data_IF_606577886552
#
_entry.id   IF_606577886552
#
_cell.length_a   1.000
_cell.length_b   1.000
_cell.length_c   1.000
_cell.angle_alpha   90.00
_cell.angle_beta   90.00
_cell.angle_gamma   90.00
#
_symmetry.space_group_name_H-M   'P 1'
#
loop_
_entity.id
_entity.type
_entity.pdbx_description
1 polymer ?
#
# COMPACT_ATOMS: atom_id res chain seq x y z
N UNK A 1 -13.60 -5.71 -0.95
CA UNK A 1 -14.50 -7.22 -0.37
C UNK A 1 -15.85 -6.85 -1.30
N UNK A 2 -16.11 -7.63 -2.82
CA UNK A 2 -17.10 -7.43 -3.41
C UNK A 2 -18.56 -8.10 -2.52
N UNK A 3 -19.26 -7.95 -1.60
CA UNK A 3 -20.65 -7.97 -0.97
C UNK A 3 -21.88 -7.87 -2.36
N UNK A 4 -21.74 -8.80 -3.04
CA UNK A 4 -23.07 -8.85 -4.48
C UNK A 4 -23.60 -10.22 -3.95
N UNK A 5 -24.05 -10.09 -2.51
CA UNK A 5 -25.15 -11.58 -2.06
C UNK A 5 -26.64 -10.32 -1.63
N UNK A 6 -27.36 -9.98 -2.49
CA UNK A 6 -29.11 -10.02 -2.03
C UNK A 6 -29.36 -8.94 -3.45
N UNK A 7 -30.41 -9.75 -3.95
CA UNK A 7 -31.07 -9.26 -5.17
C UNK A 7 -30.68 -9.02 -6.65
N UNK A 8 -31.01 -10.41 -6.12
CA UNK A 8 -30.79 -11.19 -7.78
C UNK A 8 -32.77 -11.93 -7.91
N UNK A 9 -33.28 -10.82 -7.40
CA UNK A 9 -34.76 -11.20 -6.61
C UNK A 9 -35.95 -10.36 -7.66
N UNK A 10 -35.51 -9.69 -8.55
CA UNK A 10 -36.50 -9.05 -9.30
C UNK A 10 -36.31 -9.39 -10.71
N UNK A 11 -36.09 -10.44 -10.94
CA UNK A 11 -36.27 -11.62 -12.40
C UNK A 11 -37.51 -12.43 -12.39
N UNK A 12 -37.97 -12.38 -11.42
CA UNK A 12 -39.15 -13.64 -11.58
C UNK A 12 -40.37 -12.62 -11.86
N UNK A 13 -41.08 -11.57 -12.00
CA UNK A 13 -41.98 -11.31 -11.89
C UNK A 13 -42.10 -10.08 -13.08
N UNK A 14 -42.65 -10.00 -14.35
CA UNK A 14 -42.80 -9.24 -15.74
C UNK A 14 -42.59 -9.57 -16.37
N UNK A 15 -43.45 -10.07 -17.22
CA UNK A 15 -43.55 -10.58 -18.98
C UNK A 15 -43.82 -9.49 -19.65
N UNK A 16 -43.03 -7.77 -19.27
CA UNK A 16 -43.32 -6.84 -20.41
C UNK A 16 -42.34 -6.37 -20.62
N UNK A 17 -41.27 -6.25 -19.75
CA UNK A 17 -40.29 -5.34 -20.72
C UNK A 17 -38.95 -5.93 -20.33
N UNK A 18 -37.71 -5.86 -20.99
CA UNK A 18 -36.05 -6.24 -21.04
C UNK A 18 -35.60 -5.69 -19.60
N UNK A 19 -35.87 -6.17 -18.53
CA UNK A 19 -35.77 -5.71 -17.36
C UNK A 19 -34.24 -5.76 -17.12
N UNK A 20 -33.63 -4.49 -17.60
CA UNK A 20 -32.45 -3.83 -17.04
C UNK A 20 -32.35 -4.77 -15.50
N UNK A 21 -30.94 -5.01 -15.25
CA UNK A 21 -30.88 -5.98 -14.21
C UNK A 21 -30.33 -4.40 -13.13
N UNK A 22 -31.20 -3.65 -12.61
CA UNK A 22 -31.19 -2.67 -11.71
C UNK A 22 -30.42 -3.14 -10.99
N UNK A 23 -29.30 -3.06 -10.42
CA UNK A 23 -28.88 -2.83 -9.04
C UNK A 23 -28.94 -1.37 -7.90
N UNK A 24 -28.73 -1.37 -6.59
CA UNK A 24 -29.22 -0.89 -6.09
C UNK A 24 -28.03 0.07 -5.16
N UNK A 25 -27.55 1.02 -5.55
CA UNK A 25 -26.64 1.90 -4.59
C UNK A 25 -27.30 2.87 -3.30
N UNK A 26 -26.13 2.86 -2.46
CA UNK A 26 -27.14 3.38 -1.57
C UNK A 26 -29.11 3.34 -1.67
N UNK A 27 -29.46 4.49 -1.91
CA UNK A 27 -30.56 4.76 -2.21
C UNK A 27 -31.18 5.11 -3.59
N UNK A 28 -30.21 4.67 -4.65
CA UNK A 28 -30.16 5.12 -5.96
C UNK A 28 -29.73 3.84 -6.94
N UNK A 29 -30.79 3.54 -7.80
CA UNK A 29 -31.00 2.20 -8.82
C UNK A 29 -29.78 2.81 -9.71
N UNK A 30 -29.05 1.89 -10.17
CA UNK A 30 -28.48 1.70 -11.11
C UNK A 30 -27.90 0.81 -12.06
N UNK A 31 -27.89 1.08 -13.48
CA UNK A 31 -27.16 -0.39 -14.21
C UNK A 31 -26.00 -0.92 -14.17
N UNK A 32 -25.62 -1.66 -13.63
CA UNK A 32 -24.30 -2.60 -13.14
C UNK A 32 -23.62 -3.27 -14.39
N UNK A 33 -24.20 -3.06 -16.00
CA UNK A 33 -23.79 -2.85 -17.12
C UNK A 33 -22.92 -1.35 -17.64
N UNK A 34 -23.00 -0.42 -16.68
CA UNK A 34 -22.58 0.69 -17.60
C UNK A 34 -21.58 1.41 -16.24
N UNK A 35 -22.07 0.86 -14.93
CA UNK A 35 -21.80 1.76 -13.80
C UNK A 35 -21.31 1.05 -12.56
N UNK A 36 -20.61 1.09 -11.64
CA UNK A 36 -20.34 0.52 -10.12
C UNK A 36 -20.94 1.46 -8.71
N UNK A 37 -20.58 0.67 -7.92
CA UNK A 37 -21.09 1.51 -6.67
C UNK A 37 -19.87 1.30 -5.81
N UNK A 38 -19.58 2.52 -5.71
CA UNK A 38 -18.11 3.22 -4.75
C UNK A 38 -19.09 3.62 -3.64
N UNK A 39 -18.77 2.93 -2.63
CA UNK A 39 -19.21 3.42 -0.86
C UNK A 39 -20.21 4.26 -0.77
N UNK A 40 -21.55 4.01 -1.68
CA UNK A 40 -22.78 4.04 -1.88
C UNK A 40 -22.98 5.42 -2.68
N UNK A 41 -21.72 5.73 -3.75
CA UNK A 41 -22.39 6.74 -4.56
C UNK A 41 -21.98 5.91 -5.88
N UNK A 42 -22.96 6.26 -7.17
CA UNK A 42 -22.92 5.61 -8.06
C UNK A 42 -21.84 6.24 -9.14
N UNK A 43 -20.70 5.99 -9.84
CA UNK A 43 -19.78 6.10 -10.30
C UNK A 43 -20.14 5.39 -12.16
N UNK A 44 -19.53 5.84 -12.72
CA UNK A 44 -19.51 5.18 -14.43
C UNK A 44 -18.20 4.17 -14.31
N UNK A 45 -18.62 3.40 -14.82
CA UNK A 45 -16.95 2.19 -15.15
C UNK A 45 -16.11 3.29 -15.85
N UNK A 46 -14.93 3.15 -15.55
CA UNK A 46 -14.05 3.44 -16.10
C UNK A 46 -13.05 2.48 -16.50
N UNK A 47 -12.36 2.42 -18.03
CA UNK A 47 -11.61 1.47 -18.34
C UNK A 47 -12.29 -0.24 -17.78
N UNK A 48 -11.03 -0.84 -18.50
CA UNK A 48 -11.29 -2.37 -18.76
C UNK A 48 -11.27 -3.31 -17.42
N UNK A 49 -10.79 -2.04 -16.15
CA UNK A 49 -10.96 -3.04 -14.86
C UNK A 49 -11.51 -2.08 -14.01
N UNK A 50 -12.97 -1.33 -13.89
CA UNK A 50 -13.34 -0.47 -13.00
C UNK A 50 -13.51 -1.16 -11.77
N UNK A 51 -12.96 -0.16 -10.47
CA UNK A 51 -12.77 -0.50 -9.16
C UNK A 51 -12.95 1.11 -8.09
N UNK A 52 -13.38 0.66 -7.08
CA UNK A 52 -13.47 1.91 -6.37
C UNK A 52 -12.18 2.23 -5.71
N UNK A 53 -11.98 3.60 -5.56
CA UNK A 53 -11.15 4.15 -4.20
C UNK A 53 -11.81 5.21 -3.18
N UNK A 54 -12.74 4.45 -2.25
CA UNK A 54 -13.42 5.40 -1.47
C UNK A 54 -14.97 4.96 -2.47
N UNK A 55 -15.32 6.59 -2.56
CA UNK A 55 -16.38 7.38 -3.42
C UNK A 55 -16.41 7.31 -4.48
N UNK A 56 -14.97 7.31 -5.32
CA UNK A 56 -14.72 7.28 -6.20
C UNK A 56 -13.78 6.25 -7.07
N UNK A 57 -14.84 6.13 -8.73
CA UNK A 57 -14.38 4.57 -9.41
C UNK A 57 -13.42 5.37 -10.28
N UNK A 58 -12.41 4.20 -10.71
CA UNK A 58 -11.09 3.95 -11.20
C UNK A 58 -10.76 3.25 -12.24
N UNK A 59 -10.17 2.94 -13.34
CA UNK A 59 -9.50 1.46 -13.86
C UNK A 59 -8.26 1.35 -12.65
N UNK A 60 -8.52 -0.06 -12.25
CA UNK A 60 -7.17 -0.84 -12.21
C UNK A 60 -6.22 -1.30 -12.83
N UNK A 61 -6.74 -1.47 -14.00
CA UNK A 61 -5.54 -1.60 -15.19
C UNK A 61 -4.33 -0.70 -15.13
N UNK A 62 -5.08 0.54 -14.88
CA UNK A 62 -3.91 2.13 -15.13
C UNK A 62 -3.69 2.79 -14.08
N UNK A 63 -4.17 2.62 -12.87
CA UNK A 63 -4.10 3.52 -11.59
C UNK A 63 -4.58 2.23 -10.17
N UNK A 64 -4.31 2.49 -9.45
CA UNK A 64 -4.11 2.13 -7.87
C UNK A 64 -4.81 2.85 -7.02
N UNK A 65 -5.46 2.68 -5.88
CA UNK A 65 -5.93 2.99 -4.47
C UNK A 65 -4.83 3.00 -3.66
N UNK A 66 -4.43 3.77 -2.92
CA UNK A 66 -3.18 4.29 -1.75
C UNK A 66 -4.23 5.20 -0.96
N UNK A 67 -4.32 4.54 0.56
CA UNK A 67 -4.98 5.30 1.55
C UNK A 67 -6.31 6.16 0.94
N UNK A 68 -7.07 5.68 -0.04
CA UNK A 68 -7.89 6.54 -0.32
C UNK A 68 -7.78 7.79 -1.78
N UNK A 69 -6.52 7.59 -2.00
CA UNK A 69 -5.77 8.34 -3.22
C UNK A 69 -5.95 7.87 -4.80
N UNK A 70 -6.55 8.17 -5.75
CA UNK A 70 -6.39 7.03 -7.10
C UNK A 70 -4.48 7.40 -7.21
N UNK A 71 -3.65 6.90 -7.23
CA UNK A 71 -2.35 7.27 -8.25
C UNK A 71 -2.63 6.24 -9.10
N UNK A 72 -1.52 6.78 -10.03
CA UNK A 72 -0.91 5.95 -11.34
C UNK A 72 -0.06 4.43 -11.02
N UNK A 73 0.05 3.75 -11.94
CA UNK A 73 0.47 2.55 -11.35
C UNK A 73 1.87 2.57 -12.40
N UNK A 74 2.48 3.37 -12.12
CA UNK A 74 3.66 3.72 -12.65
C UNK A 74 4.56 2.87 -12.31
N UNK A 75 5.86 2.21 -13.00
CA UNK A 75 6.40 1.59 -13.39
C UNK A 75 6.10 0.12 -13.09
N UNK A 76 6.94 -1.12 -13.05
CA UNK A 76 6.55 -2.61 -12.45
C UNK A 76 6.39 -3.42 -12.13
N UNK A 77 6.57 -2.90 -10.84
CA UNK A 77 6.05 -3.12 -9.16
C UNK A 77 5.54 -2.01 -8.62
N UNK A 78 4.14 -1.32 -8.58
CA UNK A 78 3.62 -0.15 -8.14
C UNK A 78 3.27 -0.69 -6.63
N UNK A 79 3.25 0.37 -5.51
CA UNK A 79 3.15 -0.19 -4.42
C UNK A 79 2.95 1.05 -3.92
N UNK A 80 1.93 1.20 -2.63
CA UNK A 80 1.95 2.26 -2.00
C UNK A 80 2.72 2.49 -0.74
N UNK A 81 2.90 3.94 -0.44
CA UNK A 81 3.25 4.11 0.54
C UNK A 81 2.61 5.41 1.39
N UNK A 82 1.46 5.06 2.31
CA UNK A 82 0.18 5.89 2.98
C UNK A 82 0.12 6.16 1.35
N UNK A 83 -0.54 7.42 0.96
CA UNK A 83 -1.28 7.90 -0.02
C UNK A 83 -0.59 8.19 -1.23
N UNK A 84 1.08 7.78 -0.98
CA UNK A 84 1.77 8.13 -2.30
C UNK A 84 2.33 6.36 -3.43
N UNK A 85 1.64 6.49 -4.41
CA UNK A 85 2.54 5.19 -5.14
C UNK A 85 3.87 5.47 -5.51
N UNK A 86 4.67 4.34 -5.47
CA UNK A 86 5.94 4.24 -5.74
C UNK A 86 6.50 2.85 -6.43
N UNK A 87 7.13 2.91 -7.63
CA UNK A 87 7.45 1.22 -7.90
C UNK A 87 8.75 0.74 -7.10
N UNK A 88 8.37 -0.36 -6.76
CA UNK A 88 9.19 -0.94 -5.26
C UNK A 88 10.28 -1.48 -6.51
N UNK A 89 10.44 -1.60 -7.81
CA UNK A 89 11.97 -1.85 -8.28
C UNK A 89 12.62 -1.01 -7.54
N UNK A 90 12.83 -0.10 -7.40
CA UNK A 90 13.36 1.31 -7.20
C UNK A 90 13.02 2.25 -5.84
N UNK A 91 12.01 1.80 -5.20
CA UNK A 91 11.99 2.71 -3.78
C UNK A 91 11.66 2.03 -3.15
N UNK A 92 11.35 1.95 -1.45
CA UNK A 92 10.91 1.39 -0.45
C UNK A 92 10.15 2.37 0.56
N UNK A 93 9.31 1.87 1.62
CA UNK A 93 8.97 2.63 2.31
C UNK A 93 9.34 2.50 3.59
N UNK A 94 9.88 3.57 3.94
CA UNK A 94 10.15 3.68 5.38
C UNK A 94 9.18 4.20 6.31
N UNK A 95 8.50 3.99 7.55
CA UNK A 95 7.79 4.26 8.06
C UNK A 95 6.46 5.63 7.86
N UNK A 96 6.28 4.92 6.45
CA UNK A 96 5.18 6.50 5.49
C UNK A 96 5.97 7.25 4.79
N UNK A 97 7.38 7.39 5.01
CA UNK A 97 8.27 8.08 3.49
C UNK A 97 8.79 7.02 2.54
N UNK A 98 8.63 7.86 1.22
CA UNK A 98 8.83 6.89 0.14
C UNK A 98 10.90 7.12 0.26
N UNK A 99 11.34 5.70 0.16
CA UNK A 99 13.23 6.15 -0.25
C UNK A 99 13.51 5.50 -1.43
N UNK A 100 14.15 5.92 -1.87
CA UNK A 100 15.13 5.42 -2.95
C UNK A 100 15.81 3.63 -2.37
N UNK A 101 15.62 3.07 -3.38
CA UNK A 101 16.63 1.65 -3.16
C UNK A 101 17.47 1.77 -3.00
N UNK A 102 18.33 2.26 -3.00
CA UNK A 102 20.04 2.50 -2.45
C UNK A 102 20.74 1.46 -1.64
N UNK A 103 22.07 1.15 -2.22
CA UNK A 103 22.82 -0.09 -2.08
C UNK A 103 22.71 -1.56 -2.25
N UNK A 104 23.34 -2.19 -1.46
CA UNK A 104 23.54 -3.69 -1.74
C UNK A 104 22.50 -4.49 -0.91
N UNK A 105 22.05 -3.83 0.61
CA UNK A 105 21.07 -4.51 1.37
C UNK A 105 20.18 -3.26 2.09
N UNK A 106 19.60 -2.61 0.78
CA UNK A 106 18.74 -1.47 1.30
C UNK A 106 17.49 -1.79 2.82
N UNK A 107 17.35 -1.07 3.41
CA UNK A 107 16.75 -1.47 4.52
C UNK A 107 16.53 0.10 5.51
N UNK A 108 15.78 0.00 6.18
CA UNK A 108 14.84 0.83 6.85
C UNK A 108 15.37 1.32 8.21
N UNK A 109 15.83 2.78 9.00
CA UNK A 109 15.82 2.50 10.19
C UNK A 109 15.21 4.22 10.11
N UNK A 110 13.77 4.02 11.19
CA UNK A 110 12.52 4.53 11.14
C UNK A 110 12.18 5.24 9.71
N UNK A 111 12.18 6.22 9.25
CA UNK A 111 11.84 7.13 8.10
C UNK A 111 13.16 7.05 6.99
N UNK A 112 14.30 7.15 7.02
CA UNK A 112 15.20 6.67 6.66
C UNK A 112 15.66 5.43 6.12
N UNK A 113 16.10 5.08 4.53
CA UNK A 113 16.73 4.10 4.15
C UNK A 113 17.90 4.57 4.69
N UNK A 114 19.34 2.85 4.74
CA UNK A 114 20.27 2.76 4.69
C UNK A 114 20.54 1.29 3.98
N UNK A 115 22.21 1.52 3.82
CA UNK A 115 22.25 -0.07 3.26
C UNK A 115 23.01 -1.15 4.34
N UNK A 116 22.11 -1.91 4.45
CA UNK A 116 22.32 -2.66 5.55
C UNK A 116 23.68 -3.69 5.59
N UNK A 117 24.20 -3.49 4.58
CA UNK A 117 25.58 -4.64 3.91
C UNK A 117 26.63 -3.48 5.03
N UNK A 118 26.59 -1.82 4.91
CA UNK A 118 27.72 -1.07 5.90
C UNK A 118 27.24 -0.70 7.09
N UNK A 119 26.21 -1.00 7.54
CA UNK A 119 25.48 -0.32 8.52
C UNK A 119 24.47 -0.82 9.02
N UNK A 120 23.50 -0.54 10.33
CA UNK A 120 22.62 -1.28 11.14
C UNK A 120 21.96 0.00 11.75
N UNK A 121 20.96 -0.54 12.35
CA UNK A 121 20.03 0.67 13.04
C UNK A 121 19.57 0.07 14.67
N UNK A 122 20.32 1.04 15.50
CA UNK A 122 20.52 0.87 16.86
C UNK A 122 19.52 1.90 17.25
N UNK A 123 18.44 1.50 17.40
CA UNK A 123 17.08 2.01 18.35
C UNK A 123 16.99 3.28 17.82
N UNK A 124 16.84 3.31 16.52
CA UNK A 124 16.41 4.10 15.35
C UNK A 124 17.60 5.13 15.28
N UNK A 125 18.96 5.18 15.25
CA UNK A 125 19.84 5.61 14.90
C UNK A 125 21.07 4.28 14.14
N UNK A 126 20.93 5.32 12.96
CA UNK A 126 21.81 4.77 11.56
C UNK A 126 23.42 4.64 12.38
N UNK A 127 24.02 3.23 12.59
CA UNK A 127 25.77 2.94 12.99
C UNK A 127 25.63 1.94 11.82
N UNK A 128 27.49 2.73 11.71
CA UNK A 128 28.17 2.02 10.91
C UNK A 128 28.31 0.59 11.57
N UNK A 129 28.68 -0.55 10.28
CA UNK A 129 29.44 -1.80 11.05
C UNK A 129 30.95 -1.72 11.15
N UNK A 130 31.62 -1.67 12.38
CA UNK A 130 32.79 -1.75 12.67
C UNK A 130 33.20 -3.30 12.46
N UNK A 131 34.00 -3.63 11.36
CA UNK A 131 34.13 -5.11 11.02
C UNK A 131 32.91 -6.40 11.36
N UNK A 132 33.19 -7.68 11.26
CA UNK A 132 32.30 -8.70 11.09
C UNK A 132 31.69 -8.98 12.11
N UNK A 133 31.53 -8.44 13.07
CA UNK A 133 30.98 -8.60 14.46
C UNK A 133 30.75 -6.95 15.13
N UNK A 134 29.11 -6.73 14.88
CA UNK A 134 28.76 -5.50 15.26
C UNK A 134 27.27 -5.74 16.15
N UNK A 135 27.15 -5.09 17.11
CA UNK A 135 26.31 -5.20 17.70
C UNK A 135 25.34 -4.01 18.55
N UNK A 136 24.37 -3.84 18.56
CA UNK A 136 23.54 -2.44 19.30
C UNK A 136 23.52 -2.67 21.24
N UNK A 137 24.11 -1.89 21.63
CA UNK A 137 23.87 -0.91 22.64
C UNK A 137 22.80 0.15 23.08
N UNK A 138 21.81 0.31 23.11
CA UNK A 138 20.99 1.27 23.02
C UNK A 138 21.22 2.05 21.80
N UNK A 139 21.79 3.00 21.51
CA UNK A 139 21.47 4.23 20.23
C UNK A 139 23.40 3.60 19.42
N UNK A 140 23.92 3.07 20.29
CA UNK A 140 25.07 2.68 19.49
C UNK A 140 25.56 1.22 19.27
N UNK A 141 26.46 1.88 17.89
CA UNK A 141 26.96 0.16 18.23
C UNK A 141 28.28 -0.37 18.33
N UNK A 142 28.41 -1.41 18.48
CA UNK A 142 30.05 -1.71 18.85
C UNK A 142 30.60 -3.64 18.67
N UNK A 143 31.09 -3.28 19.17
CA UNK A 143 32.16 -4.54 18.76
C UNK A 143 32.34 -5.60 20.08
N UNK A 144 31.46 -6.96 20.00
CA UNK A 144 30.95 -7.83 21.35
C UNK A 144 32.03 -8.22 21.70
N UNK A 145 33.71 -8.51 20.30
CA UNK A 145 34.50 -9.21 21.32
C UNK A 145 35.71 -8.07 21.56
N UNK A 146 34.98 -6.51 21.93
CA UNK A 146 36.03 -5.46 23.12
C UNK A 146 35.45 -4.79 23.99
N UNK A 147 34.26 -5.05 24.04
CA UNK A 147 32.86 -3.81 25.17
C UNK A 147 32.14 -4.74 24.96
N UNK A 148 31.18 -4.68 26.55
CA UNK A 148 30.30 -5.54 26.59
C UNK A 148 28.61 -4.36 26.84
N UNK A 149 27.27 -4.91 26.43
CA UNK A 149 26.19 -3.91 26.86
C UNK A 149 25.97 -4.40 28.34
N UNK A 150 26.10 -3.33 29.14
CA UNK A 150 25.29 -3.37 30.87
C UNK A 150 24.29 -2.15 30.75
N UNK A 151 22.95 -2.75 30.58
CA UNK A 151 21.54 -1.94 30.78
C UNK A 151 21.55 -0.62 29.86
N UNK A 152 22.10 -1.11 28.68
CA UNK A 152 21.61 -0.33 27.34
C UNK A 152 23.16 1.12 27.12
N UNK A 153 24.25 0.59 28.49
CA UNK A 153 25.29 1.52 28.28
C UNK A 153 26.67 0.15 27.73
N UNK A 154 27.53 1.08 27.42
CA UNK A 154 28.75 0.39 27.05
C UNK A 154 29.49 0.03 28.36
N UNK A 155 29.67 -1.22 28.88
CA UNK A 155 30.94 -1.27 29.66
C UNK A 155 32.00 -2.28 28.84
#
# INVERSE_FOLDING_TARGET
MYKSNLLVLCCLLSWITPSVCQSICGSSQYNPASSICCNGVVQPKSGLQPSCCGTEGYDAKSSMCCSGNIQDRSGSQPACCGIQGYDARFAMCCSGVVQSRSGLEPSCCGSVGYDAMFSMCCSGTIQQRSGLQTSCCGTVGYNPMFRKCCNGQLC
#
